data_IF_903333439429
#
_entry.id   IF_903333439429
#
_cell.length_a   1.000
_cell.length_b   1.000
_cell.length_c   1.000
_cell.angle_alpha   90.00
_cell.angle_beta   90.00
_cell.angle_gamma   90.00
#
_symmetry.space_group_name_H-M   'P 1'
#
loop_
_entity.id
_entity.type
_entity.pdbx_description
1 polymer ?
#
# COMPACT_ATOMS: atom_id res chain seq x y z
N UNK A 1 -2.80 -14.16 -7.38
CA UNK A 1 -2.10 -12.48 -7.14
C UNK A 1 -2.83 -11.53 -8.02
N UNK A 2 -2.67 -10.19 -7.35
CA UNK A 2 -2.88 -9.31 -8.38
C UNK A 2 -1.61 -8.56 -9.00
N UNK A 3 -2.05 -8.39 -10.21
CA UNK A 3 -0.38 -7.61 -10.61
C UNK A 3 -0.37 -5.97 -10.49
N UNK A 4 0.87 -5.46 -10.26
CA UNK A 4 0.52 -4.44 -10.04
C UNK A 4 1.61 -3.13 -11.44
N UNK A 5 0.51 -2.85 -11.89
CA UNK A 5 0.96 -2.27 -13.24
C UNK A 5 1.60 -0.78 -12.95
N UNK A 6 2.47 -0.78 -14.19
CA UNK A 6 2.99 1.14 -13.76
C UNK A 6 1.45 1.77 -13.69
N UNK A 7 0.84 1.59 -14.78
CA UNK A 7 -0.21 2.35 -14.90
C UNK A 7 -1.86 2.92 -14.04
N UNK A 8 -1.41 1.74 -12.83
CA UNK A 8 -2.37 1.46 -11.99
C UNK A 8 -2.30 2.50 -10.88
N UNK A 9 -3.27 3.61 -10.39
CA UNK A 9 -3.26 4.97 -9.32
C UNK A 9 -3.19 3.94 -8.32
N UNK A 10 -1.89 4.20 -7.51
CA UNK A 10 -1.85 3.57 -5.96
C UNK A 10 -2.21 4.83 -4.60
N UNK A 11 -2.73 4.08 -3.87
CA UNK A 11 -3.04 5.56 -2.78
C UNK A 11 -2.70 4.81 -1.49
N UNK A 12 -1.83 5.42 -1.24
CA UNK A 12 -1.61 4.99 0.53
C UNK A 12 -1.99 5.64 1.69
N UNK A 13 -2.75 5.36 3.04
CA UNK A 13 -3.50 5.83 3.57
C UNK A 13 -2.69 6.28 4.89
N UNK A 14 -2.59 7.48 5.42
CA UNK A 14 -1.74 8.12 5.76
C UNK A 14 -1.66 7.63 6.94
N UNK A 15 -3.08 7.59 7.86
CA UNK A 15 -3.17 7.41 9.35
C UNK A 15 -3.02 5.45 9.17
N UNK A 16 -3.26 5.22 10.26
CA UNK A 16 -3.20 3.83 10.51
C UNK A 16 -4.64 3.31 10.23
N UNK A 17 -4.65 1.96 9.86
CA UNK A 17 -6.29 1.64 9.60
C UNK A 17 -6.30 0.69 11.17
N UNK A 18 -7.35 0.30 11.07
CA UNK A 18 -8.31 -0.92 12.30
C UNK A 18 -7.82 -2.05 11.57
N UNK A 19 -6.91 -2.99 11.27
CA UNK A 19 -6.69 -4.35 10.78
C UNK A 19 -8.01 -5.08 11.09
N UNK A 20 -8.82 -4.65 12.66
CA UNK A 20 -9.58 -6.20 12.42
C UNK A 20 -11.43 -5.75 11.32
N UNK A 21 -10.86 -4.63 10.30
CA UNK A 21 -11.87 -4.41 9.38
C UNK A 21 -11.35 -5.16 8.08
N UNK A 22 -12.60 -6.29 7.66
CA UNK A 22 -11.98 -6.28 6.41
C UNK A 22 -12.55 -5.98 5.11
N UNK A 23 -12.86 -6.37 4.15
CA UNK A 23 -13.15 -6.06 2.74
C UNK A 23 -13.77 -4.89 2.96
N UNK A 24 -15.06 -5.22 3.45
CA UNK A 24 -16.37 -3.74 3.75
C UNK A 24 -15.89 -2.73 4.43
N UNK A 25 -15.10 -2.86 5.30
CA UNK A 25 -14.69 -1.46 6.21
C UNK A 25 -13.45 -1.18 5.72
N UNK A 26 -12.68 -1.91 5.21
CA UNK A 26 -11.79 -0.88 4.52
C UNK A 26 -12.37 -0.30 3.42
N UNK A 27 -13.40 -0.80 2.57
CA UNK A 27 -14.11 -0.30 1.37
C UNK A 27 -14.77 1.13 1.51
N UNK A 28 -15.17 0.93 2.74
CA UNK A 28 -16.21 2.32 3.38
C UNK A 28 -15.21 3.33 3.58
N UNK A 29 -13.96 2.66 4.25
CA UNK A 29 -12.54 3.70 4.71
C UNK A 29 -12.78 4.54 3.50
N UNK A 30 -11.85 3.83 2.27
CA UNK A 30 -11.82 4.78 1.17
C UNK A 30 -12.77 5.30 1.06
N UNK A 31 -14.24 5.62 0.97
CA UNK A 31 -15.43 6.52 0.92
C UNK A 31 -14.81 7.46 1.25
N UNK A 32 -15.32 7.32 2.87
CA UNK A 32 -15.54 8.06 3.59
C UNK A 32 -14.28 8.98 3.99
N UNK A 33 -13.07 8.42 4.37
CA UNK A 33 -12.04 9.05 4.49
C UNK A 33 -11.20 9.53 4.00
N UNK A 34 -10.62 8.72 3.11
CA UNK A 34 -10.04 9.14 1.46
C UNK A 34 -10.49 9.66 0.92
N UNK A 35 -11.77 9.89 0.80
CA UNK A 35 -12.66 10.06 -0.34
C UNK A 35 -12.37 9.40 -1.81
N UNK A 36 -12.09 8.59 -1.93
CA UNK A 36 -12.45 8.22 -3.07
C UNK A 36 -13.30 6.40 -3.17
N UNK A 37 -13.53 6.55 -4.32
CA UNK A 37 -14.40 5.73 -4.90
C UNK A 37 -13.50 4.11 -4.55
N UNK A 38 -14.19 3.25 -4.41
CA UNK A 38 -13.00 1.67 -3.62
C UNK A 38 -13.48 0.52 -5.23
N UNK A 39 -14.24 1.29 -5.46
CA UNK A 39 -14.79 0.88 -7.01
C UNK A 39 -14.21 0.87 -8.26
N UNK A 40 -12.98 2.04 -8.26
CA UNK A 40 -12.48 2.43 -9.72
C UNK A 40 -11.22 1.47 -9.76
N UNK A 41 -10.67 0.42 -9.24
CA UNK A 41 -9.85 -0.56 -9.46
C UNK A 41 -8.38 -0.04 -9.25
N UNK A 42 -8.64 1.32 -8.07
CA UNK A 42 -7.25 1.60 -8.09
C UNK A 42 -6.42 0.89 -6.71
N UNK A 43 -5.68 0.63 -6.58
CA UNK A 43 -4.58 -0.09 -5.56
C UNK A 43 -4.68 1.09 -4.06
N UNK A 44 -5.27 0.24 -3.09
CA UNK A 44 -5.35 0.95 -1.73
C UNK A 44 -4.36 0.48 -0.86
N UNK A 45 -3.76 1.14 -0.13
CA UNK A 45 -2.49 0.75 0.94
C UNK A 45 -2.64 1.18 2.24
N UNK A 46 -2.93 0.32 3.14
CA UNK A 46 -3.10 0.53 4.73
C UNK A 46 -2.17 -0.11 5.42
N UNK A 47 -1.36 0.48 6.58
CA UNK A 47 -0.77 0.21 7.84
C UNK A 47 -1.35 -0.31 8.62
N UNK A 48 -1.66 -1.18 9.53
CA UNK A 48 -1.98 -1.13 11.10
C UNK A 48 -1.02 -0.20 11.77
N UNK A 49 -1.64 -0.32 13.16
CA UNK A 49 -1.09 0.87 14.40
C UNK A 49 0.53 1.06 14.94
N UNK A 50 0.79 -0.41 14.41
CA UNK A 50 1.94 -0.93 15.17
C UNK A 50 2.91 -0.90 13.97
N UNK A 51 2.86 -0.75 12.53
CA UNK A 51 3.18 -0.64 11.42
C UNK A 51 4.27 -2.06 10.92
N UNK A 52 3.79 -3.42 11.33
CA UNK A 52 3.99 -4.67 11.60
C UNK A 52 3.15 -5.03 10.41
N UNK A 53 2.50 -4.59 9.84
CA UNK A 53 1.67 -5.19 8.58
C UNK A 53 0.94 -4.44 7.89
N UNK A 54 0.54 -4.46 6.25
CA UNK A 54 -0.40 -3.76 5.31
C UNK A 54 -0.74 -4.89 5.26
N UNK A 55 -2.08 -4.06 4.71
CA UNK A 55 -3.14 -4.84 3.52
C UNK A 55 -3.19 -3.64 2.21
N UNK A 56 -3.52 -4.80 1.38
CA UNK A 56 -3.60 -3.75 -0.09
C UNK A 56 -4.98 -4.15 -0.40
N UNK A 57 -6.13 -3.61 -0.45
CA UNK A 57 -7.26 -3.80 -1.66
C UNK A 57 -7.29 -3.14 -2.75
N UNK A 58 -7.97 -4.12 -3.75
CA UNK A 58 -8.33 -3.88 -4.78
C UNK A 58 -9.03 -4.41 -5.52
N UNK A 59 -10.62 -2.85 -6.27
CA UNK A 59 -11.47 -3.95 -6.55
C UNK A 59 -11.07 -4.50 -7.96
N UNK A 60 -11.44 -5.68 -8.56
CA UNK A 60 -11.27 -6.05 -10.06
C UNK A 60 -12.28 -6.12 -11.02
N UNK A 61 -13.23 -5.66 -10.85
CA UNK A 61 -14.98 -5.59 -12.18
C UNK A 61 -15.50 -6.65 -11.37
N UNK A 62 -14.83 -7.95 -10.43
CA UNK A 62 -16.24 -8.39 -10.00
C UNK A 62 -15.91 -8.46 -8.80
N UNK A 63 -15.01 -8.46 -7.42
CA UNK A 63 -14.70 -8.46 -6.73
C UNK A 63 -13.47 -7.58 -5.85
N UNK A 64 -13.24 -7.81 -4.68
CA UNK A 64 -12.71 -7.04 -3.76
C UNK A 64 -11.92 -8.37 -3.79
N UNK A 65 -10.12 -8.08 -3.98
CA UNK A 65 -8.58 -8.48 -2.78
C UNK A 65 -8.43 -7.62 -2.31
N UNK A 66 -8.24 -8.48 -1.01
CA UNK A 66 -7.46 -7.37 0.11
C UNK A 66 -6.09 -9.03 0.48
N UNK A 67 -5.13 -8.63 0.23
CA UNK A 67 -3.74 -9.04 0.66
C UNK A 67 -3.19 -8.34 1.80
N UNK A 68 -2.74 -9.13 2.77
CA UNK A 68 -2.23 -8.92 3.92
C UNK A 68 -0.93 -9.28 4.13
N UNK A 69 0.28 -8.45 4.12
CA UNK A 69 1.02 -9.20 4.65
C UNK A 69 1.57 -8.66 6.24
N UNK A 70 1.71 -9.33 6.69
CA UNK A 70 2.92 -9.04 8.12
C UNK A 70 4.00 -9.99 8.23
N UNK A 71 5.08 -9.06 8.66
CA UNK A 71 6.44 -9.11 8.96
C UNK A 71 6.29 -10.30 10.35
N UNK A 72 7.29 -11.18 9.78
CA UNK A 72 7.73 -12.19 10.97
C UNK A 72 8.19 -11.65 12.35
N UNK A 73 9.30 -10.12 11.93
CA UNK A 73 9.80 -9.47 12.52
C UNK A 73 10.32 -7.83 12.31
N UNK A 74 10.34 -7.51 13.05
CA UNK A 74 10.95 -5.73 12.66
C UNK A 74 9.15 -5.05 12.20
N UNK A 75 9.53 -3.67 11.71
CA UNK A 75 8.24 -3.19 11.19
C UNK A 75 9.02 -2.51 10.27
N UNK A 76 7.86 -1.56 9.55
CA UNK A 76 7.88 -1.15 8.36
C UNK A 76 8.38 0.38 8.42
N UNK A 77 9.40 0.32 8.16
CA UNK A 77 10.29 1.37 8.83
C UNK A 77 10.01 2.66 8.02
N UNK A 78 9.20 2.76 7.12
CA UNK A 78 9.05 4.00 6.12
C UNK A 78 7.27 3.87 5.59
N UNK A 79 6.39 5.01 6.02
CA UNK A 79 4.97 5.12 5.12
C UNK A 79 5.27 6.74 4.77
N UNK A 80 4.16 6.90 3.64
CA UNK A 80 4.12 8.53 3.80
C UNK A 80 3.74 9.17 4.94
N UNK A 81 4.10 10.87 5.40
CA UNK A 81 3.66 11.26 5.92
C UNK A 81 2.61 12.78 5.36
N UNK A 82 1.55 12.93 5.90
CA UNK A 82 0.69 14.81 5.97
C UNK A 82 0.35 15.04 7.19
N UNK A 83 0.51 16.16 7.25
CA UNK A 83 -0.55 16.91 8.20
C UNK A 83 -1.80 17.15 7.82
N UNK A 84 -1.96 17.38 6.34
CA UNK A 84 -3.13 18.15 6.16
C UNK A 84 -4.01 16.82 4.96
N UNK A 85 -3.45 15.80 4.40
CA UNK A 85 -4.06 14.83 3.54
C UNK A 85 -4.03 13.36 4.21
N UNK A 86 -5.40 12.67 4.20
CA UNK A 86 -5.42 11.36 4.62
C UNK A 86 -4.73 10.52 3.83
N UNK A 87 -4.46 10.71 2.31
CA UNK A 87 -3.47 9.55 1.62
C UNK A 87 -2.77 10.16 0.55
N UNK A 88 -1.79 9.48 -0.31
CA UNK A 88 -1.18 9.72 -1.01
C UNK A 88 -0.53 9.04 -1.50
N UNK A 89 -0.24 9.36 -3.22
CA UNK A 89 -0.41 8.40 -4.52
C UNK A 89 1.30 8.24 -4.41
N UNK A 90 0.91 6.66 -4.85
CA UNK A 90 2.86 6.08 -4.49
C UNK A 90 2.65 5.83 -6.05
N UNK A 91 4.07 5.51 -6.76
CA UNK A 91 4.17 5.05 -7.88
C UNK A 91 4.30 3.74 -8.10
N UNK A 92 4.00 2.42 -8.83
CA UNK A 92 4.14 1.39 -8.62
C UNK A 92 5.64 0.83 -8.02
N UNK A 93 7.03 1.69 -8.24
CA UNK A 93 8.12 1.04 -8.11
C UNK A 93 7.89 1.34 -6.39
N UNK A 94 7.36 2.36 -5.69
CA UNK A 94 7.49 2.71 -4.76
C UNK A 94 6.62 1.84 -3.61
N UNK A 95 5.80 1.24 -4.30
CA UNK A 95 4.62 0.10 -3.41
C UNK A 95 5.54 -1.28 -3.48
N UNK A 96 6.57 -1.53 -4.68
CA UNK A 96 7.31 -2.85 -4.55
C UNK A 96 8.18 -2.47 -3.45
N UNK A 97 8.80 -1.45 -3.25
CA UNK A 97 10.43 -1.05 -2.00
C UNK A 97 9.15 -1.20 -0.87
N UNK A 98 8.04 -0.41 -0.75
CA UNK A 98 7.33 -0.36 0.68
C UNK A 98 6.87 -2.04 0.70
N UNK A 99 6.46 -2.73 -0.26
CA UNK A 99 6.09 -4.47 0.06
C UNK A 99 7.20 -5.22 0.80
N UNK A 100 8.51 -4.97 0.29
CA UNK A 100 10.06 -5.36 0.85
C UNK A 100 10.07 -4.88 2.10
N UNK A 101 9.35 -3.88 2.56
CA UNK A 101 9.71 -3.34 3.91
C UNK A 101 11.11 -2.47 3.73
N UNK A 102 11.30 -1.53 2.22
CA UNK A 102 11.85 -0.84 2.10
C UNK A 102 11.38 0.45 1.88
N UNK A 103 12.62 1.30 1.86
CA UNK A 103 12.27 2.95 1.78
C UNK A 103 12.38 3.32 0.39
N UNK A 104 11.65 3.50 -0.04
CA UNK A 104 11.63 4.28 -1.56
C UNK A 104 12.19 5.43 -1.48
N UNK A 105 12.07 6.15 -0.60
CA UNK A 105 12.89 8.14 -1.24
C UNK A 105 14.20 7.63 -0.82
N UNK A 106 14.87 6.43 0.02
CA UNK A 106 16.41 6.04 0.12
C UNK A 106 16.94 5.31 -1.38
N UNK A 107 15.82 4.53 -2.08
CA UNK A 107 16.51 3.99 -2.81
C UNK A 107 16.67 4.24 -4.50
N UNK A 108 15.73 5.71 -4.75
CA UNK A 108 15.81 6.13 -5.38
C UNK A 108 15.64 5.50 -7.21
N UNK A 109 15.64 5.73 -7.36
CA UNK A 109 15.47 5.01 -9.05
C UNK A 109 16.31 3.89 -9.39
N UNK A 110 16.95 3.88 -8.46
CA UNK A 110 17.79 3.01 -9.20
C UNK A 110 17.29 1.72 -9.74
N UNK A 111 16.89 1.86 -10.16
CA UNK A 111 16.81 1.15 -10.56
C UNK A 111 16.06 0.02 -10.51
N UNK A 112 16.23 -0.28 -11.06
CA UNK A 112 15.89 -0.64 -11.66
C UNK A 112 16.33 -2.14 -11.16
N UNK A 113 17.43 -2.16 -11.10
CA UNK A 113 17.25 -2.72 -10.61
C UNK A 113 17.96 -3.82 -10.26
N UNK A 114 18.54 -4.01 -10.52
CA UNK A 114 19.46 -4.82 -9.92
C UNK A 114 19.02 -5.23 -9.44
N UNK A 115 18.41 -5.99 -9.44
CA UNK A 115 18.53 -6.98 -8.82
C UNK A 115 18.73 -7.57 -8.02
N UNK A 116 18.84 -8.21 -8.19
CA UNK A 116 18.74 -8.37 -7.18
C UNK A 116 19.53 -8.88 -6.71
N UNK A 117 19.76 -8.82 -6.44
CA UNK A 117 20.23 -9.22 -6.18
C UNK A 117 20.98 -9.30 -5.33
N UNK A 118 21.12 -9.85 -5.22
CA UNK A 118 21.28 -10.04 -4.51
C UNK A 118 21.40 -9.99 -3.71
N UNK A 119 21.50 -9.75 -3.69
CA UNK A 119 21.56 -9.61 -3.31
C UNK A 119 21.92 -9.14 -2.22
N UNK A 120 21.99 -8.87 -2.62
CA UNK A 120 21.86 -8.74 -2.12
C UNK A 120 22.02 -8.52 -2.19
#
# INVERSE_FOLDING_TARGET
>A
MIQITPQMRIVAAIEPADFRRGIDGLARLCKDVLKHDPFRGWVFVFRNRSSTALKVLVYDGQGFWLCHKRLSSGRFRWWPRSSTATSTTLAAHQLQVLLSAGNPEATQAAPTWRSVGPAD
#
